data_IF_296452449038
#
_entry.id   IF_296452449038
#
_cell.length_a   1.000
_cell.length_b   1.000
_cell.length_c   1.000
_cell.angle_alpha   90.00
_cell.angle_beta   90.00
_cell.angle_gamma   90.00
#
_symmetry.space_group_name_H-M   'P 1'
#
loop_
_entity.id
_entity.type
_entity.pdbx_description
1 polymer ?
#
# COMPACT_ATOMS: atom_id res chain seq x y z
N UNK A 1 -5.32 -3.33 -53.81
CA UNK A 1 -4.51 -3.81 -52.15
C UNK A 1 -5.71 -3.11 -51.34
N UNK A 2 -6.10 -3.92 -50.60
CA UNK A 2 -7.11 -3.74 -48.97
C UNK A 2 -5.94 -3.19 -48.56
N UNK A 3 -5.84 -2.04 -47.47
CA UNK A 3 -5.77 -1.37 -46.36
C UNK A 3 -5.54 -2.13 -45.22
N UNK A 4 -4.45 -2.46 -44.19
CA UNK A 4 -4.90 -2.94 -43.16
C UNK A 4 -5.32 -1.93 -42.23
N UNK A 5 -6.31 -2.48 -41.26
CA UNK A 5 -6.60 -1.36 -39.95
C UNK A 5 -6.74 -2.20 -38.69
N UNK A 6 -5.97 -1.39 -37.96
CA UNK A 6 -5.94 -1.59 -36.51
C UNK A 6 -7.26 -1.42 -35.77
N UNK A 7 -7.99 -2.31 -34.55
CA UNK A 7 -9.08 -1.85 -33.71
C UNK A 7 -8.64 -2.31 -32.34
N UNK A 8 -8.93 -1.97 -31.17
CA UNK A 8 -8.61 -2.27 -29.96
C UNK A 8 -9.95 -3.33 -29.39
N UNK A 9 -9.31 -4.28 -28.66
CA UNK A 9 -10.33 -5.01 -28.36
C UNK A 9 -10.11 -5.46 -26.81
N UNK A 10 -10.91 -5.73 -25.83
CA UNK A 10 -10.99 -6.74 -24.80
C UNK A 10 -12.03 -7.68 -24.81
N UNK A 11 -12.00 -8.53 -23.92
CA UNK A 11 -12.82 -9.59 -23.50
C UNK A 11 -14.65 -9.30 -23.55
N UNK A 12 -14.61 -7.66 -23.05
CA UNK A 12 -15.77 -6.96 -22.71
C UNK A 12 -16.24 -5.98 -23.77
N UNK A 13 -15.02 -5.80 -24.35
CA UNK A 13 -15.45 -4.61 -25.44
C UNK A 13 -15.25 -4.76 -27.17
N UNK A 14 -16.33 -5.65 -27.79
CA UNK A 14 -15.80 -5.39 -29.09
C UNK A 14 -15.44 -4.14 -29.98
N UNK A 15 -14.68 -4.71 -31.14
CA UNK A 15 -13.80 -3.33 -31.64
C UNK A 15 -14.32 -1.93 -31.73
N UNK A 16 -14.32 -0.98 -30.50
CA UNK A 16 -14.34 0.09 -30.20
C UNK A 16 -13.50 1.52 -30.26
N UNK A 17 -13.66 2.52 -30.12
CA UNK A 17 -12.78 3.39 -29.82
C UNK A 17 -12.05 3.08 -28.60
N UNK A 18 -10.78 3.50 -28.40
CA UNK A 18 -9.82 3.39 -27.24
C UNK A 18 -10.62 4.22 -26.26
N UNK A 19 -10.40 3.52 -24.79
CA UNK A 19 -10.65 4.48 -23.57
C UNK A 19 -9.90 3.99 -22.58
N UNK A 20 -9.30 4.91 -21.83
CA UNK A 20 -7.56 4.96 -21.08
C UNK A 20 -8.53 3.76 -19.80
N UNK A 21 -9.88 4.47 -19.21
CA UNK A 21 -10.84 3.77 -18.44
C UNK A 21 -10.63 2.61 -18.45
N UNK A 22 -11.44 1.94 -20.08
CA UNK A 22 -11.70 0.56 -20.10
C UNK A 22 -10.57 -0.50 -20.10
N UNK A 23 -9.14 0.48 -20.51
CA UNK A 23 -8.09 -0.47 -20.67
C UNK A 23 -7.68 -0.64 -19.27
N UNK A 24 -7.55 0.12 -18.54
CA UNK A 24 -7.45 0.08 -16.51
C UNK A 24 -8.04 -0.43 -16.34
N UNK A 25 -9.48 -0.97 -16.34
CA UNK A 25 -10.45 -1.64 -15.85
C UNK A 25 -9.96 -3.05 -16.35
N UNK A 26 -10.05 -3.41 -17.18
CA UNK A 26 -9.10 -4.90 -17.96
C UNK A 26 -7.55 -5.44 -17.28
N UNK A 27 -6.96 -4.43 -17.18
CA UNK A 27 -5.76 -5.22 -17.00
C UNK A 27 -5.42 -4.96 -15.64
N UNK A 28 -6.69 -4.28 -14.76
CA UNK A 28 -6.06 -4.10 -13.13
C UNK A 28 -6.42 -5.16 -12.38
N UNK A 29 -5.85 -6.41 -12.13
CA UNK A 29 -6.50 -7.50 -11.43
C UNK A 29 -7.03 -7.45 -10.24
N UNK A 30 -8.84 -7.85 -10.28
CA UNK A 30 -9.85 -7.60 -9.31
C UNK A 30 -9.39 -7.99 -8.18
N UNK A 31 -8.93 -7.85 -6.88
CA UNK A 31 -8.44 -8.51 -5.76
C UNK A 31 -9.83 -8.17 -4.40
N UNK A 32 -10.07 -9.06 -4.03
CA UNK A 32 -11.25 -9.03 -2.95
C UNK A 32 -11.30 -7.89 -2.23
N UNK A 33 -12.26 -6.85 -1.41
CA UNK A 33 -11.97 -5.75 -0.70
C UNK A 33 -11.77 -6.53 0.37
N UNK A 34 -10.46 -5.90 1.27
CA UNK A 34 -9.90 -6.18 2.41
C UNK A 34 -10.62 -5.74 3.61
N UNK A 35 -11.19 -6.27 4.83
CA UNK A 35 -11.97 -6.22 5.82
C UNK A 35 -11.43 -4.86 6.41
N UNK A 36 -9.83 -4.90 6.46
CA UNK A 36 -9.59 -3.59 6.79
C UNK A 36 -9.68 -2.19 6.10
N UNK A 37 -10.30 -1.87 5.11
CA UNK A 37 -10.32 -1.16 4.16
C UNK A 37 -11.12 -0.02 4.44
N UNK A 38 -12.17 -0.46 5.16
CA UNK A 38 -12.99 0.53 5.69
C UNK A 38 -12.63 1.26 6.81
N UNK A 39 -11.85 0.84 7.84
CA UNK A 39 -11.26 1.08 8.97
C UNK A 39 -9.71 2.15 8.54
N UNK A 40 -9.54 1.80 7.52
CA UNK A 40 -8.61 2.84 6.66
C UNK A 40 -8.51 4.33 6.50
N UNK A 41 -10.27 3.65 5.22
CA UNK A 41 -10.83 4.64 4.18
C UNK A 41 -12.34 4.99 4.69
N UNK A 42 -11.90 5.53 5.97
CA UNK A 42 -13.44 6.06 6.34
C UNK A 42 -14.19 7.16 6.32
N UNK A 43 -15.16 7.83 5.50
CA UNK A 43 -15.84 9.35 5.65
C UNK A 43 -14.83 10.09 6.99
N UNK A 44 -14.48 10.99 6.25
CA UNK A 44 -13.88 12.15 6.95
C UNK A 44 -12.09 11.67 7.83
N UNK A 45 -12.08 10.46 6.98
CA UNK A 45 -10.29 10.47 7.16
C UNK A 45 -9.30 11.62 6.94
N UNK A 46 -8.61 12.26 7.59
CA UNK A 46 -7.66 12.75 6.81
C UNK A 46 -6.69 11.99 6.33
N UNK A 47 -6.71 12.31 5.21
CA UNK A 47 -5.80 11.56 3.97
C UNK A 47 -4.19 11.33 4.66
N UNK A 48 -3.64 12.36 4.85
CA UNK A 48 -1.99 11.98 5.71
C UNK A 48 -2.41 10.82 6.60
N UNK A 49 -3.45 10.98 7.60
CA UNK A 49 -3.29 9.55 8.55
C UNK A 49 -3.30 8.38 8.09
N UNK A 50 -4.83 8.76 7.17
CA UNK A 50 -5.53 7.53 6.45
C UNK A 50 -4.25 6.66 5.44
N UNK A 51 -3.06 7.36 4.89
CA UNK A 51 -2.48 6.93 4.21
C UNK A 51 -1.08 6.04 5.31
N UNK A 52 -0.57 6.79 6.29
CA UNK A 52 -0.11 5.98 6.97
C UNK A 52 -0.45 4.91 7.96
N UNK A 53 -1.95 4.53 7.98
CA UNK A 53 -2.36 3.82 8.32
C UNK A 53 -2.44 2.63 7.91
N UNK A 54 -2.77 3.01 6.60
CA UNK A 54 -2.53 2.13 5.31
C UNK A 54 -1.22 1.06 5.29
N UNK A 55 -0.21 1.81 5.15
CA UNK A 55 1.11 1.64 5.17
C UNK A 55 1.53 0.84 6.24
N UNK A 56 1.48 1.01 7.06
CA UNK A 56 1.35 0.26 8.43
C UNK A 56 0.13 -0.69 8.83
N UNK A 57 -0.64 -0.81 7.98
CA UNK A 57 -1.39 -2.08 7.99
C UNK A 57 -1.01 -2.81 7.14
N UNK A 58 -0.21 -2.70 6.37
CA UNK A 58 0.22 -3.48 5.36
C UNK A 58 2.23 -3.61 5.99
N UNK A 59 2.44 -3.25 6.76
CA UNK A 59 3.50 -3.68 7.33
C UNK A 59 4.69 -3.29 6.39
N UNK A 60 4.95 -2.22 5.96
CA UNK A 60 5.32 -1.17 4.70
C UNK A 60 5.99 -0.38 5.49
N UNK A 61 6.25 0.13 6.51
CA UNK A 61 6.78 1.19 7.08
C UNK A 61 8.40 1.07 7.03
N UNK A 62 9.23 1.75 6.94
CA UNK A 62 10.61 1.98 7.14
C UNK A 62 11.17 1.74 8.43
N UNK A 63 10.92 0.75 8.85
CA UNK A 63 11.56 0.37 10.47
C UNK A 63 12.82 0.28 10.04
N UNK A 64 13.31 0.58 11.12
CA UNK A 64 14.87 -0.34 11.26
C UNK A 64 15.25 -1.39 10.85
N UNK A 65 14.04 -2.71 11.21
CA UNK A 65 14.36 -3.78 11.53
C UNK A 65 13.74 -4.05 9.71
N UNK A 66 13.10 -3.53 9.03
CA UNK A 66 12.54 -4.38 7.49
C UNK A 66 14.03 -3.52 6.72
N UNK A 67 14.44 -2.43 7.07
CA UNK A 67 15.93 -1.95 6.37
C UNK A 67 16.48 -2.59 6.34
N UNK A 68 17.09 -3.28 7.80
CA UNK A 68 18.57 -4.14 7.68
C UNK A 68 18.05 -5.60 7.12
N UNK A 69 16.63 -6.03 7.29
CA UNK A 69 16.34 -7.59 6.37
C UNK A 69 16.58 -6.90 4.96
N UNK A 70 16.65 -5.47 4.20
CA UNK A 70 17.38 -5.95 2.87
C UNK A 70 18.46 -5.52 2.66
N UNK A 71 19.04 -5.72 3.75
CA UNK A 71 20.81 -5.79 3.95
C UNK A 71 21.47 -4.42 4.24
N UNK A 72 20.72 -3.77 4.94
CA UNK A 72 21.41 -2.56 5.34
C UNK A 72 22.23 -2.81 6.61
N UNK A 73 23.40 -2.05 6.77
CA UNK A 73 24.23 -1.91 8.20
C UNK A 73 23.59 -1.02 8.96
N UNK A 74 22.89 -1.22 9.78
CA UNK A 74 22.15 -0.11 10.31
C UNK A 74 21.89 -0.61 11.97
N UNK A 75 22.41 -0.14 12.87
CA UNK A 75 21.60 -0.50 14.36
C UNK A 75 20.06 -0.19 14.24
N UNK A 76 19.50 -1.37 14.54
CA UNK A 76 18.05 -2.17 14.65
C UNK A 76 16.77 -1.41 15.71
N UNK A 77 17.84 -0.82 16.82
CA UNK A 77 16.95 -0.63 17.83
C UNK A 77 16.10 0.94 17.85
N UNK A 78 15.19 0.86 18.51
CA UNK A 78 13.99 1.51 18.34
C UNK A 78 14.80 3.08 18.63
N UNK A 79 14.25 3.90 17.60
CA UNK A 79 14.42 5.57 17.77
C UNK A 79 13.83 6.19 19.04
N UNK A 80 12.95 5.04 19.58
CA UNK A 80 12.26 6.47 21.10
C UNK A 80 13.25 5.53 22.03
N UNK A 81 13.14 4.24 22.20
CA UNK A 81 13.70 3.97 23.81
C UNK A 81 14.35 3.20 23.66
N UNK A 82 15.50 3.19 22.61
CA UNK A 82 16.99 2.36 22.07
C UNK A 82 17.08 1.08 22.74
N UNK A 83 15.72 0.41 23.54
CA UNK A 83 15.96 -0.78 23.77
C UNK A 83 15.99 -1.86 22.89
N UNK A 84 14.03 -2.42 22.55
CA UNK A 84 13.51 -3.27 21.62
C UNK A 84 14.34 -2.61 20.13
N UNK A 85 14.16 -3.80 19.97
CA UNK A 85 13.95 -3.60 17.97
C UNK A 85 12.72 -2.81 17.77
N UNK A 86 13.40 -1.74 16.13
CA UNK A 86 12.19 -1.35 16.05
C UNK A 86 11.49 -1.99 14.91
N UNK A 87 10.40 -2.40 15.39
CA UNK A 87 9.34 -2.54 14.75
C UNK A 87 8.03 -1.88 14.68
N UNK A 88 7.31 -2.71 13.66
CA UNK A 88 5.94 -1.61 13.43
C UNK A 88 5.18 -1.55 14.98
N UNK A 89 5.07 -2.99 15.29
CA UNK A 89 4.26 -3.15 16.20
C UNK A 89 4.68 -2.49 17.68
N UNK A 90 6.05 -2.22 18.07
CA UNK A 90 6.68 -1.80 18.98
C UNK A 90 6.69 -0.51 18.56
N UNK A 91 7.03 -0.06 17.76
CA UNK A 91 6.66 1.40 17.50
C UNK A 91 5.40 2.51 17.79
N UNK A 92 4.23 1.39 17.36
CA UNK A 92 2.89 2.23 17.43
C UNK A 92 2.20 1.30 18.78
N UNK A 93 3.07 0.51 19.33
CA UNK A 93 1.50 -0.32 19.86
C UNK A 93 2.22 -0.64 21.64
N UNK A 94 3.90 -1.05 21.76
CA UNK A 94 4.12 -1.59 22.71
C UNK A 94 5.53 -0.93 22.83
N UNK A 95 5.91 0.24 22.61
CA UNK A 95 6.99 0.93 23.27
C UNK A 95 6.40 1.82 24.10
N UNK A 96 7.10 1.92 25.38
CA UNK A 96 7.03 2.65 26.16
C UNK A 96 6.52 3.98 25.86
N UNK A 97 6.99 4.88 25.17
CA UNK A 97 6.56 6.23 24.60
C UNK A 97 5.11 6.07 24.03
N UNK A 98 4.74 5.02 23.11
CA UNK A 98 3.60 5.27 22.31
C UNK A 98 2.83 4.82 23.29
N UNK A 99 2.64 3.75 24.42
CA UNK A 99 1.86 3.44 25.39
C UNK A 99 1.33 4.88 26.43
N UNK A 100 2.64 5.78 26.91
CA UNK A 100 1.95 6.61 27.78
C UNK A 100 1.15 7.89 26.97
N UNK A 101 0.55 7.86 25.65
CA UNK A 101 -0.20 8.99 24.97
C UNK A 101 -1.65 7.79 24.79
#
# INVERSE_FOLDING_TARGET
>A
MADDAYYWSTESTSAGSFSSSKAWETLKPRSDSKAWASTVWFKGAVPKHAFNMWITTLDRLPTKKRLADWGMNIQTHCCLCSIELETRDHLLLSCQFAVEI
#
